data_IF_475064005599
#
_entry.id   IF_475064005599
#
_cell.length_a   1.000
_cell.length_b   1.000
_cell.length_c   1.000
_cell.angle_alpha   90.00
_cell.angle_beta   90.00
_cell.angle_gamma   90.00
#
_symmetry.space_group_name_H-M   'P 1'
#
loop_
_entity.id
_entity.type
_entity.pdbx_description
1 polymer ?
#
# COMPACT_ATOMS: atom_id res chain seq x y z
N UNK A 1 15.70 -5.44 11.96
CA UNK A 1 14.42 -5.17 11.75
C UNK A 1 14.57 -4.54 9.83
N UNK A 2 14.16 -4.91 9.40
CA UNK A 2 14.23 -4.39 7.90
C UNK A 2 13.20 -3.39 7.31
N UNK A 3 14.17 -1.90 7.16
CA UNK A 3 13.38 -0.44 6.97
C UNK A 3 13.00 0.36 8.16
N UNK A 4 12.94 1.58 8.37
CA UNK A 4 12.80 2.29 8.81
C UNK A 4 11.50 3.41 8.46
N UNK A 5 10.68 2.93 7.77
CA UNK A 5 9.87 3.70 6.88
C UNK A 5 8.11 3.15 7.82
N UNK A 6 6.86 3.74 7.95
CA UNK A 6 6.05 3.25 8.13
C UNK A 6 5.74 3.04 9.67
N UNK A 7 5.48 2.14 10.18
CA UNK A 7 4.98 1.79 12.04
C UNK A 7 4.46 0.08 12.07
N UNK A 8 4.29 -0.02 13.13
CA UNK A 8 4.12 -1.56 14.01
C UNK A 8 4.80 -2.52 12.96
N UNK A 9 4.18 -3.43 12.20
CA UNK A 9 4.54 -4.56 11.90
C UNK A 9 5.39 -4.30 10.53
N UNK A 10 5.18 -3.22 9.44
CA UNK A 10 5.97 -3.06 8.39
C UNK A 10 6.75 -3.63 8.16
N UNK A 11 8.15 -3.51 9.00
CA UNK A 11 9.38 -4.18 8.61
C UNK A 11 8.88 -5.89 9.05
N UNK A 12 8.30 -6.27 8.50
CA UNK A 12 8.36 -8.28 8.67
C UNK A 12 7.27 -8.05 7.72
N UNK A 13 6.80 -7.56 7.21
CA UNK A 13 5.08 -7.46 5.98
C UNK A 13 6.33 -7.11 4.63
N UNK A 14 6.76 -8.47 3.50
CA UNK A 14 6.68 -8.36 2.18
C UNK A 14 5.21 -8.64 2.07
N UNK A 15 4.92 -7.27 0.33
CA UNK A 15 3.53 -7.35 -0.24
C UNK A 15 4.17 -8.70 -1.22
N UNK A 16 3.41 -9.52 -1.97
CA UNK A 16 3.23 -10.38 -2.74
C UNK A 16 3.71 -9.55 -4.28
N UNK A 17 4.76 -10.62 -4.74
CA UNK A 17 5.75 -10.33 -5.90
C UNK A 17 6.53 -9.19 -5.67
N UNK A 18 7.43 -9.40 -4.74
CA UNK A 18 8.04 -8.47 -3.86
C UNK A 18 9.20 -8.81 -3.49
N UNK A 19 10.26 -7.92 -2.77
CA UNK A 19 11.35 -8.58 -1.89
C UNK A 19 11.51 -7.40 -0.67
N UNK A 20 11.16 -6.47 -1.03
CA UNK A 20 10.94 -4.93 -0.01
C UNK A 20 10.06 -5.13 0.92
N UNK A 21 10.25 -4.99 2.35
CA UNK A 21 9.50 -4.77 3.35
C UNK A 21 8.46 -3.54 2.80
N UNK A 22 7.34 -3.15 3.78
CA UNK A 22 6.53 -2.29 3.64
C UNK A 22 7.03 -0.73 4.14
N UNK A 23 7.97 -1.45 5.54
CA UNK A 23 9.34 -0.19 5.92
C UNK A 23 10.19 0.32 5.29
N UNK A 24 10.40 -0.53 3.75
CA UNK A 24 11.23 -0.13 2.84
C UNK A 24 10.69 0.40 1.59
N UNK A 25 9.74 0.49 1.80
CA UNK A 25 9.11 1.47 0.43
C UNK A 25 8.69 2.28 0.83
N UNK A 26 8.64 3.58 -0.30
CA UNK A 26 8.08 4.85 0.26
C UNK A 26 6.28 4.70 0.01
N UNK A 27 5.61 5.92 1.26
CA UNK A 27 4.10 5.85 1.25
C UNK A 27 3.60 5.86 0.33
N UNK A 28 4.43 6.73 -1.06
CA UNK A 28 3.46 6.37 -2.66
C UNK A 28 3.39 5.21 -3.00
N UNK A 29 4.61 4.06 -2.93
CA UNK A 29 4.50 2.88 -3.46
C UNK A 29 3.43 2.23 -2.70
N UNK A 30 3.31 2.38 -1.02
CA UNK A 30 2.64 2.03 -0.18
C UNK A 30 0.87 2.58 -0.54
N UNK A 31 0.84 3.64 -0.79
CA UNK A 31 -0.73 4.22 -0.14
C UNK A 31 -1.24 5.00 -1.75
N UNK A 32 -0.81 5.54 -2.39
CA UNK A 32 -0.62 5.86 -3.95
C UNK A 32 -2.19 4.92 -4.68
N UNK A 33 -3.26 6.22 -5.10
CA UNK A 33 -4.34 5.91 -5.21
C UNK A 33 -4.27 6.40 -7.13
N UNK A 34 -5.27 5.91 -7.83
CA UNK A 34 -5.15 6.71 -8.92
C UNK A 34 -5.69 7.46 -9.50
N UNK A 35 -5.25 8.50 -10.78
CA UNK A 35 -4.31 8.31 -11.81
C UNK A 35 -2.67 7.88 -10.95
N UNK A 36 -2.29 8.35 -9.58
CA UNK A 36 -1.03 7.98 -9.85
C UNK A 36 -0.39 7.19 -9.24
N UNK A 37 -0.95 6.05 -9.53
CA UNK A 37 -0.60 4.61 -8.93
C UNK A 37 -1.58 3.78 -8.02
N UNK A 38 -1.47 2.05 -7.94
CA UNK A 38 -2.25 1.63 -7.16
C UNK A 38 -2.37 1.42 -5.56
N UNK A 39 -1.16 1.48 -5.35
CA UNK A 39 -0.77 1.12 -4.01
C UNK A 39 -1.17 -0.09 -3.68
N UNK A 40 0.40 -0.64 -2.62
CA UNK A 40 0.28 -1.85 -2.39
C UNK A 40 -0.38 -2.94 -0.75
N UNK A 41 -1.15 -1.04 -0.37
CA UNK A 41 -1.30 -1.81 1.00
C UNK A 41 -3.05 -2.17 0.97
N UNK A 42 -3.13 -3.05 1.54
CA UNK A 42 -4.56 -3.59 2.23
C UNK A 42 -5.64 -2.41 2.17
N UNK A 43 -4.72 -1.31 2.62
CA UNK A 43 -6.09 -0.22 2.89
C UNK A 43 -6.10 0.41 1.56
N UNK A 44 -4.95 0.74 0.29
CA UNK A 44 -5.26 1.41 -0.82
C UNK A 44 -6.10 0.37 -1.74
N UNK A 45 -6.11 -1.08 -1.87
CA UNK A 45 -6.94 -1.77 -2.39
C UNK A 45 -8.58 -1.69 -1.36
N UNK A 46 -8.56 -1.53 -0.16
CA UNK A 46 -10.03 -1.66 0.34
C UNK A 46 -10.62 0.07 -0.15
N UNK A 47 -9.66 0.91 -0.03
CA UNK A 47 -10.19 2.34 -0.55
C UNK A 47 -10.50 2.41 -1.93
N UNK A 48 -10.14 1.50 -2.95
CA UNK A 48 -10.46 1.55 -4.47
C UNK A 48 -11.71 0.91 -4.59
N UNK A 49 -11.73 -0.10 -3.68
CA UNK A 49 -13.55 -1.39 -4.14
C UNK A 49 -14.13 -0.26 -3.47
N UNK A 50 -13.62 0.67 -2.10
CA UNK A 50 -15.03 1.63 -1.66
C UNK A 50 -15.37 2.40 -2.95
N UNK A 51 -14.40 3.28 -3.40
CA UNK A 51 -14.48 4.23 -4.17
C UNK A 51 -15.27 3.55 -5.64
N UNK A 52 -14.90 2.80 -5.85
CA UNK A 52 -15.65 2.22 -7.33
C UNK A 52 -17.26 1.73 -6.95
N UNK A 53 -17.21 1.10 -5.96
CA UNK A 53 -18.82 0.43 -5.40
C UNK A 53 -19.92 1.65 -4.90
N UNK A 54 -19.09 2.83 -4.68
CA UNK A 54 -19.91 3.68 -3.83
C UNK A 54 -19.90 5.39 -4.83
N UNK A 55 -18.69 5.65 -5.00
CA UNK A 55 -18.40 7.15 -5.75
C UNK A 55 -18.32 6.96 -7.57
N UNK A 56 -18.24 6.31 -8.14
CA UNK A 56 -18.05 5.94 -8.97
C UNK A 56 -19.67 5.55 -10.25
N UNK A 57 -20.03 6.46 -10.65
CA UNK A 57 -21.53 5.90 -11.69
C UNK A 57 -21.24 5.81 -12.93
#
# INVERSE_FOLDING_TARGET
TRGAKGFGYDPMFVPEGHTRTFAEMSAEEKHSMPPLGFGLSHRARAFRQLAQACLEA
#
